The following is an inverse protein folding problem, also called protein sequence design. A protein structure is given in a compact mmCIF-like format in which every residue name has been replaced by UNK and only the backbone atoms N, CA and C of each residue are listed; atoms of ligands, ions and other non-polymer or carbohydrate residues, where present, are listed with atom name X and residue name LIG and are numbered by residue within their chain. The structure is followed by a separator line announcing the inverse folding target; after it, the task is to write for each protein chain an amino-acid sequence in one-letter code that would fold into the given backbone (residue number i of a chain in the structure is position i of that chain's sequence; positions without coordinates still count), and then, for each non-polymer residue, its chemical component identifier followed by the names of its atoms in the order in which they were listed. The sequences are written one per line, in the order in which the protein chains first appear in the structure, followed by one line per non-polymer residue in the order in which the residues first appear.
data_IF_805259100812
#
_entry.id   IF_805259100812
#
_cell.length_a   1.000
_cell.length_b   1.000
_cell.length_c   1.000
_cell.angle_alpha   90.00
_cell.angle_beta   90.00
_cell.angle_gamma   90.00
#
_symmetry.space_group_name_H-M   'P 1'
#
loop_
_entity.id
_entity.type
_entity.pdbx_description
1 polymer ?
#
# COMPACT_ATOMS: atom_id res chain seq x y z
N UNK A 1 16.24 -16.32 -7.19
CA UNK A 1 15.66 -15.14 -6.03
C UNK A 1 14.28 -15.07 -7.13
N UNK A 2 13.04 -15.47 -6.09
CA UNK A 2 12.03 -15.35 -6.81
C UNK A 2 11.57 -13.74 -5.87
N UNK A 3 10.95 -12.61 -6.44
CA UNK A 3 10.71 -11.59 -5.46
C UNK A 3 9.68 -11.08 -6.08
N UNK A 4 8.46 -11.58 -5.03
CA UNK A 4 6.76 -11.20 -5.23
C UNK A 4 6.57 -9.72 -5.23
N UNK A 5 5.44 -9.04 -5.83
CA UNK A 5 5.40 -7.61 -6.32
C UNK A 5 3.54 -7.67 -6.87
N UNK A 6 2.61 -6.70 -6.50
CA UNK A 6 1.72 -7.12 -6.79
C UNK A 6 1.40 -5.78 -8.21
N UNK A 7 2.56 -5.10 -8.48
CA UNK A 7 2.59 -4.30 -9.75
C UNK A 7 2.29 -3.06 -9.29
N UNK A 8 2.11 -2.42 -7.84
CA UNK A 8 1.14 -0.97 -7.30
C UNK A 8 1.75 -0.93 -5.51
N UNK A 9 2.09 0.49 -5.33
CA UNK A 9 1.45 1.35 -6.38
C UNK A 9 2.72 2.17 -7.02
N UNK A 10 2.84 3.07 -7.77
CA UNK A 10 3.11 3.97 -8.21
C UNK A 10 3.91 5.10 -7.57
N UNK A 11 4.99 5.43 -7.06
CA UNK A 11 6.25 5.27 -8.35
C UNK A 11 6.83 3.71 -7.69
N UNK A 12 6.67 2.94 -6.79
CA UNK A 12 7.32 2.17 -6.02
C UNK A 12 7.54 0.78 -7.34
N UNK A 13 6.71 0.38 -7.50
CA UNK A 13 6.43 -1.22 -8.45
C UNK A 13 5.09 -0.99 -9.11
N UNK A 14 5.38 -1.02 -10.16
CA UNK A 14 4.13 -0.77 -11.17
C UNK A 14 4.66 -1.56 -12.85
N UNK A 15 3.49 -1.44 -13.63
CA UNK A 15 4.02 -2.23 -15.10
C UNK A 15 3.87 -0.78 -15.96
N UNK A 16 4.93 -0.76 -16.89
CA UNK A 16 4.84 0.27 -18.36
C UNK A 16 5.40 -0.29 -19.37
N UNK A 17 4.62 -0.19 -20.13
CA UNK A 17 4.38 -0.77 -21.65
C UNK A 17 5.00 -2.71 -21.38
N UNK A 18 4.15 -2.62 -20.56
CA UNK A 18 4.42 -4.40 -19.79
C UNK A 18 5.84 -4.93 -19.44
N UNK A 19 6.05 -3.79 -18.85
CA UNK A 19 7.59 -4.37 -18.62
C UNK A 19 7.18 -3.89 -16.50
N UNK A 20 7.37 -4.97 -16.07
CA UNK A 20 7.79 -4.32 -14.42
C UNK A 20 8.70 -3.56 -14.20
N UNK A 21 8.34 -2.22 -13.80
CA UNK A 21 9.28 -1.26 -13.00
C UNK A 21 9.18 -0.09 -11.99
N UNK A 22 9.76 0.64 -11.26
CA UNK A 22 9.80 0.98 -10.40
C UNK A 22 10.58 1.19 -9.57
N UNK A 23 10.42 2.06 -8.59
CA UNK A 23 11.87 2.63 -7.32
C UNK A 23 12.59 0.91 -6.77
N UNK A 24 11.48 0.87 -6.54
CA UNK A 24 11.80 -0.69 -5.34
C UNK A 24 12.51 -1.77 -6.48
N UNK A 25 11.53 -2.07 -7.74
CA UNK A 25 12.39 -2.63 -8.77
C UNK A 25 13.43 -2.57 -8.82
N UNK A 26 13.59 -1.51 -9.58
CA UNK A 26 15.05 -1.05 -9.76
C UNK A 26 15.97 -0.58 -8.65
N UNK A 27 15.86 -1.00 -7.50
CA UNK A 27 16.68 -1.05 -6.24
C UNK A 27 16.64 -2.68 -6.02
N UNK A 28 15.98 -3.19 -6.76
CA UNK A 28 16.38 -4.83 -6.31
C UNK A 28 17.37 -5.41 -7.61
N UNK A 29 16.71 -4.38 -8.74
CA UNK A 29 18.02 -5.03 -10.19
C UNK A 29 19.16 -4.56 -9.72
N UNK A 30 19.25 -3.28 -9.15
CA UNK A 30 20.58 -2.88 -8.70
C UNK A 30 21.36 -3.44 -7.53
N UNK A 31 20.66 -4.17 -6.96
CA UNK A 31 21.72 -4.89 -5.40
C UNK A 31 22.16 -6.22 -5.81
N UNK A 32 21.40 -6.36 -7.26
CA UNK A 32 21.81 -8.24 -7.64
C UNK A 32 22.32 -8.18 -9.21
N UNK A 33 22.62 -6.85 -9.81
CA UNK A 33 23.33 -6.75 -11.17
C UNK A 33 23.84 -7.21 -11.25
N UNK A 34 25.62 -7.07 -10.75
CA UNK A 34 26.29 -8.12 -10.46
C UNK A 34 26.85 -9.26 -9.66
N UNK A 35 25.61 -9.66 -9.02
CA UNK A 35 25.76 -11.25 -8.44
C UNK A 35 25.97 -12.00 -9.53
N UNK A 36 27.23 -13.25 -9.30
CA UNK A 36 27.00 -13.98 -9.87
C UNK A 36 26.80 -15.53 -9.38
N UNK A 37 26.01 -15.38 -8.32
CA UNK A 37 25.54 -16.42 -7.56
C UNK A 37 23.85 -16.65 -7.22
N UNK A 38 23.20 -15.56 -7.41
CA UNK A 38 21.72 -15.16 -7.49
C UNK A 38 21.45 -14.38 -8.85
N UNK A 39 20.55 -15.03 -9.55
CA UNK A 39 19.48 -14.39 -9.85
C UNK A 39 18.24 -13.87 -9.75
N UNK A 40 17.74 -12.59 -10.25
CA UNK A 40 16.44 -12.38 -9.56
C UNK A 40 15.06 -12.27 -10.81
N UNK A 41 14.04 -13.28 -10.18
CA UNK A 41 13.02 -13.50 -11.16
C UNK A 41 11.68 -12.40 -10.46
N UNK A 42 11.33 -11.59 -10.93
CA UNK A 42 9.91 -11.13 -10.05
C UNK A 42 9.10 -11.82 -10.81
N UNK A 43 7.61 -11.82 -9.63
CA UNK A 43 6.62 -12.53 -10.01
C UNK A 43 5.38 -11.66 -9.33
N UNK A 44 4.45 -11.40 -10.00
CA UNK A 44 3.23 -10.99 -9.89
C UNK A 44 2.32 -11.46 -9.10
N UNK A 45 1.85 -11.06 -7.98
CA UNK A 45 0.51 -11.85 -7.74
C UNK A 45 -0.38 -10.64 -7.13
N UNK A 46 -1.10 -11.11 -5.97
CA UNK A 46 -2.49 -10.23 -5.12
C UNK A 46 -1.57 -9.87 -3.86
N UNK A 47 -1.64 -8.93 -3.65
CA UNK A 47 -1.25 -7.94 -2.08
C UNK A 47 -1.58 -9.11 -1.06
N UNK A 48 -2.81 -10.48 -0.98
CA UNK A 48 -3.06 -11.16 0.10
C UNK A 48 -1.75 -12.46 -0.10
N UNK A 49 -1.71 -12.60 -1.46
CA UNK A 49 -0.63 -13.33 -2.16
C UNK A 49 0.97 -13.46 -1.78
N UNK A 50 1.13 -11.77 -1.46
CA UNK A 50 2.71 -11.55 -1.27
C UNK A 50 3.11 -12.31 -0.26
N UNK A 51 2.51 -11.68 0.93
CA UNK A 51 2.71 -13.06 2.70
C UNK A 51 2.29 -14.34 2.39
N UNK A 52 1.50 -14.99 1.73
CA UNK A 52 0.97 -16.11 2.18
C UNK A 52 2.03 -16.98 1.23
N UNK A 53 2.95 -16.37 -0.07
CA UNK A 53 3.71 -16.85 -0.66
C UNK A 53 5.20 -17.08 -0.10
N UNK A 54 5.48 -15.93 0.94
CA UNK A 54 6.65 -16.25 1.80
C UNK A 54 6.68 -16.98 2.59
N UNK A 55 5.22 -16.83 3.27
CA UNK A 55 5.52 -18.17 4.53
C UNK A 55 5.57 -19.62 3.93
N UNK A 56 5.29 -19.98 2.85
CA UNK A 56 5.24 -20.97 1.94
C UNK A 56 6.65 -21.26 0.81
N UNK A 57 7.46 -20.32 1.47
CA UNK A 57 8.56 -20.50 1.01
C UNK A 57 8.76 -20.32 -0.98
N UNK A 58 7.80 -19.69 -1.26
CA UNK A 58 7.25 -19.85 -2.94
C UNK A 58 8.15 -18.79 -3.43
N UNK A 59 7.95 -17.62 -2.31
CA UNK A 59 8.88 -16.45 -2.77
C UNK A 59 10.25 -16.23 -1.59
N UNK A 60 11.20 -16.03 -1.77
CA UNK A 60 12.65 -15.65 -1.15
C UNK A 60 12.29 -13.84 -0.78
N UNK A 61 11.70 -13.20 -1.32
CA UNK A 61 11.45 -11.79 -0.94
C UNK A 61 10.26 -11.14 -1.70
N UNK A 62 9.93 -9.60 -0.55
CA UNK A 62 8.77 -9.00 -1.57
C UNK A 62 9.21 -7.58 -1.56
N UNK A 63 9.00 -7.08 -2.92
CA UNK A 63 8.65 -5.39 -2.94
C UNK A 63 7.59 -4.96 -2.81
N UNK A 64 7.04 -3.84 -2.26
CA UNK A 64 5.77 -3.69 -2.59
C UNK A 64 4.90 -2.41 -1.71
N UNK A 65 6.09 -1.44 -1.24
CA UNK A 65 6.49 -0.46 -0.40
C UNK A 65 5.47 -0.86 1.15
N UNK A 66 6.08 -2.14 1.38
CA UNK A 66 6.06 -2.17 2.31
C UNK A 66 6.36 -2.13 3.72
N UNK A 67 5.90 -1.32 4.42
CA UNK A 67 5.67 -0.94 5.91
C UNK A 67 6.36 -1.60 6.61
N UNK A 68 7.37 -1.37 7.55
CA UNK A 68 7.91 -1.82 8.86
C UNK A 68 6.62 -1.70 9.45
N UNK A 69 6.23 -2.96 10.17
CA UNK A 69 5.35 -3.31 11.21
C UNK A 69 6.12 -4.30 12.17
N UNK A 70 6.07 -3.96 13.84
CA UNK A 70 6.49 -4.99 14.66
C UNK A 70 5.94 -6.43 14.57
N UNK A 71 4.42 -6.54 14.55
CA UNK A 71 3.77 -8.24 13.89
C UNK A 71 4.02 -8.50 12.69
N UNK A 72 4.84 -8.13 11.32
CA UNK A 72 5.33 -8.44 10.74
C UNK A 72 6.80 -8.59 10.29
N UNK A 73 7.55 -7.70 11.36
CA UNK A 73 8.79 -8.04 11.98
C UNK A 73 9.54 -9.14 12.99
N UNK A 74 8.48 -10.26 13.53
CA UNK A 74 8.09 -11.49 14.12
C UNK A 74 8.23 -12.01 13.09
N UNK A 75 7.86 -12.16 11.83
CA UNK A 75 7.99 -13.35 10.69
C UNK A 75 9.02 -12.79 10.14
N UNK A 76 9.03 -11.66 9.17
CA UNK A 76 9.99 -11.25 8.24
C UNK A 76 11.29 -10.62 8.80
N UNK A 77 12.61 -11.16 8.17
CA UNK A 77 13.44 -10.19 7.56
C UNK A 77 13.29 -8.71 6.88
N UNK A 78 13.57 -8.13 7.63
CA UNK A 78 13.25 -6.50 6.75
C UNK A 78 14.80 -6.36 6.49
N UNK A 79 15.10 -5.52 5.12
CA UNK A 79 16.45 -4.78 4.72
C UNK A 79 16.21 -3.42 5.63
N UNK A 80 17.30 -2.64 5.13
CA UNK A 80 17.35 -1.58 5.42
C UNK A 80 16.57 -0.97 4.66
N UNK A 81 15.99 0.40 5.68
CA UNK A 81 14.99 0.92 4.62
C UNK A 81 15.17 2.12 3.87
N UNK A 82 14.29 1.92 2.38
CA UNK A 82 14.37 2.52 1.29
C UNK A 82 13.84 4.01 0.79
N UNK A 83 12.86 4.01 2.05
CA UNK A 83 12.28 5.83 1.45
C UNK A 83 11.75 5.37 2.79
N UNK A 84 11.12 6.95 3.27
CA UNK A 84 10.46 7.50 4.30
C UNK A 84 9.26 8.11 3.28
N UNK A 85 8.47 7.50 3.57
CA UNK A 85 6.46 8.16 3.25
C UNK A 85 5.92 7.96 4.11
N UNK A 86 4.97 9.08 4.91
CA UNK A 86 4.26 9.02 5.80
C UNK A 86 3.07 9.00 5.28
N UNK A 87 2.19 8.54 5.90
CA UNK A 87 0.68 8.33 5.86
C UNK A 87 0.54 9.70 5.78
N UNK A 88 -0.44 10.09 4.80
CA UNK A 88 -1.55 11.25 5.18
C UNK A 88 -3.40 10.75 4.76
N UNK A 89 -3.62 11.63 5.14
CA UNK A 89 -4.85 11.83 5.10
C UNK A 89 -5.52 12.55 3.80
N UNK A 90 -6.65 11.70 2.86
CA UNK A 90 -7.30 12.25 1.66
C UNK A 90 -8.46 12.43 1.73
N UNK A 91 -8.58 13.31 1.22
CA UNK A 91 -10.45 13.98 1.47
C UNK A 91 -10.61 14.72 0.01
N UNK A 92 -12.11 14.87 -0.63
CA UNK A 92 -12.54 15.44 -1.50
C UNK A 92 -12.00 16.94 -1.06
N UNK A 93 -11.50 17.71 -2.10
CA UNK A 93 -10.82 18.89 -2.18
C UNK A 93 -12.11 20.01 -1.11
N UNK A 94 -13.29 20.54 -1.63
CA UNK A 94 -14.20 20.67 -1.07
C UNK A 94 -14.29 20.27 0.44
N UNK A 95 -14.06 18.97 1.23
CA UNK A 95 -14.76 18.42 2.30
C UNK A 95 -13.39 19.22 3.27
N UNK A 96 -14.17 20.20 4.03
CA UNK A 96 -13.28 20.87 5.41
C UNK A 96 -13.62 19.92 6.40
N UNK A 97 -14.29 18.66 6.36
CA UNK A 97 -14.60 18.38 7.89
C UNK A 97 -14.28 17.32 8.32
N UNK A 98 -13.14 16.73 7.12
CA UNK A 98 -11.63 15.63 8.36
C UNK A 98 -10.74 16.41 7.96
N UNK A 99 -9.88 16.66 9.34
CA UNK A 99 -8.43 17.02 9.04
C UNK A 99 -7.54 16.30 9.77
N UNK A 100 -8.39 15.05 10.58
CA UNK A 100 -7.04 14.69 11.63
C UNK A 100 -8.03 13.34 11.81
N UNK A 101 -7.55 12.21 12.47
CA UNK A 101 -8.33 10.89 12.41
C UNK A 101 -9.50 11.03 13.75
N UNK A 102 -9.00 12.43 14.60
CA UNK A 102 -10.29 12.41 15.36
C UNK A 102 -11.66 12.59 14.72
N UNK A 103 -11.59 13.07 13.37
CA UNK A 103 -12.90 13.65 12.71
C UNK A 103 -13.32 12.48 11.77
N UNK A 104 -13.28 11.09 11.88
CA UNK A 104 -13.13 10.15 11.07
C UNK A 104 -14.17 9.38 11.49
N UNK A 105 -14.56 9.61 12.94
CA UNK A 105 -15.89 8.80 14.00
C UNK A 105 -17.28 8.66 13.06
N UNK A 106 -18.14 8.08 12.70
CA UNK A 106 -19.04 7.41 11.31
C UNK A 106 -19.20 8.21 9.93
N UNK A 107 -17.73 8.07 9.54
CA UNK A 107 -17.40 8.72 8.49
C UNK A 107 -16.97 6.77 7.60
N UNK A 108 -16.86 6.61 6.53
CA UNK A 108 -16.90 5.84 5.79
C UNK A 108 -15.67 6.00 4.58
N UNK A 109 -14.61 4.59 4.46
CA UNK A 109 -13.56 4.62 4.03
C UNK A 109 -13.82 3.39 3.24
N UNK A 110 -12.49 2.87 1.96
CA UNK A 110 -12.28 1.38 1.17
C UNK A 110 -11.12 1.60 1.86
N UNK A 111 -10.85 0.33 2.55
CA UNK A 111 -9.60 -0.46 2.84
C UNK A 111 -9.50 -2.05 2.54
N UNK A 112 -8.35 -2.11 2.04
CA UNK A 112 -7.89 -3.23 1.47
C UNK A 112 -6.86 -4.05 2.85
N UNK A 113 -8.03 -5.40 3.01
CA UNK A 113 -7.43 -6.25 3.66
C UNK A 113 -6.05 -6.54 4.25
N UNK A 114 -5.53 -6.47 5.24
CA UNK A 114 -3.95 -6.75 5.85
C UNK A 114 -2.82 -5.38 5.48
N UNK A 115 -3.58 -4.21 5.01
CA UNK A 115 -2.62 -3.22 4.78
C UNK A 115 -2.55 -2.42 6.24
N UNK A 116 -1.45 -1.45 6.94
CA UNK A 116 -1.61 -0.91 7.81
C UNK A 116 -2.55 0.07 8.03
N UNK A 117 -2.70 0.94 7.07
CA UNK A 117 -3.80 1.84 7.19
C UNK A 117 -5.57 1.21 7.37
N UNK A 118 -5.46 -0.20 6.93
CA UNK A 118 -6.86 -0.88 7.53
C UNK A 118 -6.90 -1.45 8.74
N UNK A 119 -5.09 -1.94 9.33
CA UNK A 119 -5.30 -2.44 11.05
C UNK A 119 -5.48 -1.36 11.44
N UNK A 120 -4.58 0.21 11.17
CA UNK A 120 -4.48 1.04 11.83
C UNK A 120 -6.41 1.61 12.14
N UNK A 121 -7.34 1.68 11.65
CA UNK A 121 -8.74 2.19 11.81
C UNK A 121 -9.34 0.94 12.39
N UNK A 122 -8.89 -0.30 12.05
CA UNK A 122 -9.72 -1.52 13.08
C UNK A 122 -9.33 -0.84 14.35
N UNK A 123 -8.07 -0.83 14.36
CA UNK A 123 -7.68 -0.46 16.31
C UNK A 123 -8.27 0.80 16.35
N UNK A 124 -8.87 2.07 15.82
CA UNK A 124 -8.94 3.14 15.90
C UNK A 124 -10.68 2.48 16.05
N UNK A 125 -11.24 2.17 15.42
CA UNK A 125 -12.80 0.88 16.16
C UNK A 125 -12.85 0.48 17.32
N UNK A 126 -11.73 -0.10 17.60
CA UNK A 126 -11.78 -0.82 18.99
C UNK A 126 -11.21 0.50 20.14
N UNK A 127 -10.86 1.56 19.98
CA UNK A 127 -11.06 2.69 20.92
C UNK A 127 -12.06 3.63 21.22
N UNK A 128 -12.79 3.66 19.90
CA UNK A 128 -13.91 4.45 19.64
C UNK A 128 -15.00 3.84 19.05
N UNK A 129 -15.41 2.88 20.37
CA UNK A 129 -16.90 1.93 19.59
C UNK A 129 -18.05 2.41 19.80
N UNK A 130 -18.28 3.48 20.35
CA UNK A 130 -19.43 4.68 20.38
C UNK A 130 -19.16 5.44 18.93
N UNK A 131 -18.18 5.60 18.29
CA UNK A 131 -18.52 6.05 17.02
C UNK A 131 -17.77 5.85 16.29
N UNK A 132 -17.71 4.44 15.58
CA UNK A 132 -16.29 4.16 14.90
C UNK A 132 -16.82 4.45 13.29
N UNK A 133 -15.71 4.58 12.88
CA UNK A 133 -15.69 4.49 10.99
C UNK A 133 -15.63 3.22 10.57
N UNK A 134 -16.48 3.78 9.54
CA UNK A 134 -17.28 2.71 8.19
C UNK A 134 -15.82 2.25 7.70
N UNK A 135 -15.42 0.55 7.82
CA UNK A 135 -15.15 0.30 6.80
C UNK A 135 -15.62 -0.69 5.34
N UNK A 136 -14.80 -0.30 4.13
CA UNK A 136 -15.78 -1.06 3.38
C UNK A 136 -14.31 -1.70 2.62
N UNK A 137 -14.48 -2.78 3.65
CA UNK A 137 -13.21 -3.65 2.24
C UNK A 137 -13.18 -4.19 0.85
N UNK A 138 -12.50 -3.80 0.18
CA UNK A 138 -12.51 -3.68 -1.21
C UNK A 138 -11.68 -4.73 -1.78
N UNK A 139 -11.71 -5.02 -2.97
CA UNK A 139 -10.08 -5.76 -4.11
C UNK A 139 -9.98 -4.79 -4.49
N UNK A 140 -10.32 -3.38 -5.00
CA UNK A 140 -10.23 -2.21 -5.86
C UNK A 140 -8.92 -2.24 -5.90
N UNK A 141 -8.06 -1.77 -7.37
CA UNK A 141 -6.92 -1.25 -7.49
C UNK A 141 -6.69 0.30 -6.93
N UNK A 142 -5.72 0.55 -6.11
CA UNK A 142 -5.63 2.40 -5.89
C UNK A 142 -6.51 3.06 -6.92
N UNK A 143 -6.49 3.12 -8.08
CA UNK A 143 -6.60 3.59 -8.94
C UNK A 143 -8.42 3.84 -9.13
N UNK A 144 -8.87 2.97 -9.17
CA UNK A 144 -10.25 2.41 -8.78
C UNK A 144 -10.70 3.26 -6.97
N UNK A 145 -9.45 3.08 -6.67
CA UNK A 145 -9.93 3.48 -4.79
C UNK A 145 -10.48 5.16 -4.83
N UNK A 146 -9.22 5.27 -5.64
CA UNK A 146 -9.20 6.91 -5.80
C UNK A 146 -10.31 7.27 -6.62
N UNK A 147 -10.66 6.94 -7.56
CA UNK A 147 -11.78 7.36 -8.39
C UNK A 147 -13.31 7.39 -7.91
N UNK A 148 -13.49 6.26 -6.71
CA UNK A 148 -14.76 6.28 -5.93
C UNK A 148 -14.33 7.41 -4.76
N UNK A 149 -13.71 7.81 -4.38
CA UNK A 149 -13.52 8.82 -3.47
C UNK A 149 -13.58 10.32 -4.03
N UNK A 150 -12.99 10.36 -5.49
CA UNK A 150 -13.59 11.49 -6.32
C UNK A 150 -15.09 11.57 -6.35
N UNK A 151 -15.63 10.49 -6.67
CA UNK A 151 -16.91 10.15 -6.89
C UNK A 151 -17.86 10.58 -5.94
N UNK A 152 -16.79 10.48 -4.23
CA UNK A 152 -18.33 11.22 -3.00
C UNK A 152 -18.51 9.59 -2.84
N UNK A 153 -18.41 8.32 -3.31
CA UNK A 153 -18.79 6.93 -2.73
C UNK A 153 -18.51 6.69 -1.20
N UNK A 154 -17.72 7.20 -0.71
CA UNK A 154 -16.96 7.09 0.55
C UNK A 154 -16.25 8.54 1.02
N UNK A 155 -15.80 9.18 2.26
CA UNK A 155 -15.53 10.05 2.82
C UNK A 155 -13.81 10.50 3.00
N UNK A 156 -13.49 9.66 3.04
CA UNK A 156 -11.83 9.45 3.33
C UNK A 156 -10.93 8.72 3.07
N UNK A 157 -9.47 8.59 2.63
CA UNK A 157 -8.51 7.62 2.29
C UNK A 157 -7.14 7.94 3.63
N UNK A 158 -6.78 6.93 3.84
CA UNK A 158 -5.66 6.63 4.32
C UNK A 158 -4.99 5.52 3.31
N UNK A 159 -3.55 7.12 2.95
CA UNK A 159 -2.36 6.53 1.90
C UNK A 159 -1.21 7.00 1.96
N UNK A 160 -0.41 6.17 1.61
CA UNK A 160 1.30 7.30 1.44
C UNK A 160 1.38 8.31 0.83
N UNK A 161 2.12 9.10 1.43
CA UNK A 161 2.12 10.74 0.41
C UNK A 161 2.94 10.38 -0.61
N UNK A 162 3.94 9.73 -0.99
CA UNK A 162 4.57 9.44 -2.54
C UNK A 162 3.40 9.17 -3.11
N UNK A 163 2.66 8.17 -3.10
CA UNK A 163 1.76 7.44 -3.45
C UNK A 163 0.29 7.97 -3.67
N UNK A 164 0.30 9.21 -3.07
CA UNK A 164 -1.53 9.61 -3.27
C UNK A 164 -0.79 10.94 -4.22
N UNK A 165 0.48 11.96 -4.06
CA UNK A 165 0.37 12.80 -4.94
C UNK A 165 0.76 12.39 -6.44
N UNK A 166 1.36 11.17 -6.48
CA UNK A 166 1.68 10.81 -7.85
C UNK A 166 0.51 10.53 -8.34
N UNK A 167 -0.49 9.48 -7.76
CA UNK A 167 -1.99 9.17 -8.62
C UNK A 167 -2.59 10.37 -8.77
N UNK A 168 -2.98 11.63 -7.93
CA UNK A 168 -3.20 12.70 -7.84
C UNK A 168 -2.83 13.55 -9.44
N UNK A 169 -1.21 13.37 -9.55
CA UNK A 169 -0.99 14.14 -10.80
C UNK A 169 -1.26 12.93 -11.75
N UNK A 170 -1.15 11.92 -11.73
CA UNK A 170 -1.82 11.21 -13.18
C UNK A 170 -2.60 11.18 -13.43
N UNK A 171 -4.04 11.25 -12.47
CA UNK A 171 -5.73 11.09 -12.81
C UNK A 171 -5.99 13.07 -13.05
N UNK A 172 -5.09 13.74 -12.88
CA UNK A 172 -5.42 14.78 -12.75
C UNK A 172 -6.72 15.51 -11.78
N UNK A 173 -6.75 14.99 -10.37
CA UNK A 173 -7.59 14.93 -8.97
C UNK A 173 -7.30 16.06 -8.67
#
# INVERSE_FOLDING_TARGET
IIVATNSSPKPFNYEENGELTGYEIEVVRAIFKDSDKYDVKFEKTEWSGVFAGLDADRYQMAVNNISYTKERAEKYLYAAPTVKDPNVLVVKKDDSSIKSLDDVGGKSTEVVQGTTSAKQLEDYNKQHSDNPTILNYTKANLQQIMGHLSDGQFDYKILDKITVETVIKNQGL
#
